data_IF_916348799753
#
_entry.id   IF_916348799753
#
_cell.length_a   1.000
_cell.length_b   1.000
_cell.length_c   1.000
_cell.angle_alpha   90.00
_cell.angle_beta   90.00
_cell.angle_gamma   90.00
#
_symmetry.space_group_name_H-M   'P 1'
#
loop_
_entity.id
_entity.type
_entity.pdbx_description
1 polymer ?
#
# COMPACT_ATOMS: atom_id res chain seq x y z
N UNK A 1 38.65 18.17 13.57
CA UNK A 1 36.53 17.23 12.99
C UNK A 1 36.32 17.37 11.32
N UNK A 2 36.67 17.08 10.61
CA UNK A 2 36.21 17.44 9.51
C UNK A 2 34.43 16.94 9.26
N UNK A 3 33.56 18.02 9.05
CA UNK A 3 32.43 17.75 9.07
C UNK A 3 32.40 17.39 7.65
N UNK A 4 32.29 15.97 6.82
CA UNK A 4 32.08 15.49 5.75
C UNK A 4 30.38 16.13 5.74
N UNK A 5 30.39 17.29 5.22
CA UNK A 5 28.84 17.76 4.55
C UNK A 5 28.90 17.05 3.20
N UNK A 6 27.90 16.34 3.17
CA UNK A 6 27.77 15.59 1.62
C UNK A 6 26.52 16.66 1.45
N UNK A 7 26.91 16.88 0.15
CA UNK A 7 26.84 18.14 -0.89
C UNK A 7 25.73 17.73 -1.20
N UNK A 8 24.39 18.42 -1.51
CA UNK A 8 23.27 18.05 -2.17
C UNK A 8 23.54 17.62 -3.70
N UNK A 9 23.02 16.48 -4.02
CA UNK A 9 23.64 16.45 -5.61
C UNK A 9 22.05 17.32 -6.21
N UNK A 10 22.06 16.86 -7.83
CA UNK A 10 21.22 17.18 -8.78
C UNK A 10 20.05 16.40 -8.55
N UNK A 11 20.93 15.03 -8.74
CA UNK A 11 20.01 13.68 -8.25
C UNK A 11 19.05 13.48 -7.11
N UNK A 12 19.42 14.84 -5.74
CA UNK A 12 18.60 14.70 -4.92
C UNK A 12 17.64 15.79 -4.83
N UNK A 13 17.96 17.11 -5.62
CA UNK A 13 16.95 18.15 -5.84
C UNK A 13 15.58 17.61 -6.71
N UNK A 14 15.67 16.51 -7.64
CA UNK A 14 15.25 15.79 -8.37
C UNK A 14 13.87 14.81 -7.65
N UNK A 15 14.58 14.39 -6.39
CA UNK A 15 13.65 13.91 -5.83
C UNK A 15 12.51 14.34 -5.43
N UNK A 16 12.75 15.74 -4.45
CA UNK A 16 11.83 16.96 -3.74
C UNK A 16 10.79 17.58 -5.25
N UNK A 17 11.47 17.53 -6.34
CA UNK A 17 10.37 18.26 -7.34
C UNK A 17 9.40 16.80 -7.81
N UNK A 18 10.04 15.28 -7.89
CA UNK A 18 9.15 14.05 -8.46
C UNK A 18 8.30 14.32 -7.16
N UNK A 19 8.45 14.13 -6.11
CA UNK A 19 7.48 14.39 -5.04
C UNK A 19 6.32 15.00 -4.99
N UNK A 20 6.50 16.64 -5.19
CA UNK A 20 5.66 17.15 -5.82
C UNK A 20 4.72 16.79 -7.22
N UNK A 21 5.18 16.49 -7.88
CA UNK A 21 4.44 16.03 -8.94
C UNK A 21 3.89 14.40 -8.97
N UNK A 22 4.43 13.41 -8.17
CA UNK A 22 3.63 12.61 -7.74
C UNK A 22 2.02 13.27 -6.90
N UNK A 23 2.42 13.94 -5.98
CA UNK A 23 1.50 14.48 -5.39
C UNK A 23 0.39 15.12 -5.77
N UNK A 24 0.64 15.91 -6.85
CA UNK A 24 -0.18 16.29 -7.50
C UNK A 24 -0.89 15.54 -8.12
N UNK A 25 -0.18 14.84 -8.43
CA UNK A 25 -0.97 13.54 -9.69
C UNK A 25 -1.71 12.78 -8.85
N UNK A 26 -1.23 12.52 -7.73
CA UNK A 26 -2.58 11.92 -6.91
C UNK A 26 -3.68 12.14 -6.27
N UNK A 27 -3.42 13.53 -6.17
CA UNK A 27 -5.10 14.54 -5.42
C UNK A 27 -5.51 14.76 -6.74
N UNK A 28 -5.24 15.12 -8.14
CA UNK A 28 -5.91 15.03 -8.91
C UNK A 28 -6.60 13.57 -9.34
N UNK A 29 -5.89 12.17 -9.35
CA UNK A 29 -6.26 11.07 -9.51
C UNK A 29 -7.59 10.96 -8.58
N UNK A 30 -7.80 11.01 -7.69
CA UNK A 30 -8.91 10.70 -6.27
C UNK A 30 -9.79 11.47 -6.79
N UNK A 31 -9.08 12.81 -6.96
CA UNK A 31 -10.67 13.47 -7.41
C UNK A 31 -11.63 13.07 -8.35
N UNK A 32 -10.78 12.63 -9.80
CA UNK A 32 -11.03 12.35 -10.84
C UNK A 32 -11.89 10.56 -10.64
N UNK A 33 -11.45 10.07 -9.56
CA UNK A 33 -11.57 8.84 -8.96
C UNK A 33 -13.19 8.74 -8.63
N UNK A 34 -12.77 9.45 -7.30
CA UNK A 34 -14.12 10.13 -6.86
C UNK A 34 -15.68 10.20 -7.52
N UNK A 35 -15.57 11.31 -8.57
CA UNK A 35 -16.30 11.87 -9.80
C UNK A 35 -16.44 10.70 -10.50
N UNK A 36 -15.87 9.50 -10.78
CA UNK A 36 -15.97 7.81 -11.32
C UNK A 36 -17.22 7.10 -10.28
N UNK A 37 -16.84 7.02 -9.32
CA UNK A 37 -17.13 6.39 -8.65
C UNK A 37 -18.83 6.57 -8.43
N UNK A 38 -18.97 7.86 -8.21
CA UNK A 38 -20.35 8.41 -7.84
C UNK A 38 -21.20 8.11 -9.16
N UNK A 39 -20.83 7.80 -10.51
CA UNK A 39 -21.13 8.16 -11.81
C UNK A 39 -21.32 6.51 -11.96
N UNK A 40 -20.47 5.54 -10.96
CA UNK A 40 -20.71 4.03 -11.21
C UNK A 40 -21.46 3.53 -10.64
N UNK A 41 -22.62 4.15 -9.69
CA UNK A 41 -23.71 3.82 -8.85
C UNK A 41 -23.45 4.17 -7.61
N UNK A 42 -22.46 5.42 -7.26
CA UNK A 42 -22.06 5.53 -5.72
C UNK A 42 -21.41 4.67 -5.11
N UNK A 43 -20.41 3.74 -5.90
CA UNK A 43 -19.81 2.65 -4.98
C UNK A 43 -18.61 3.40 -4.43
N UNK A 44 -18.33 2.59 -3.45
CA UNK A 44 -16.68 3.25 -3.02
C UNK A 44 -15.32 3.33 -3.99
N UNK A 45 -14.46 3.90 -3.06
CA UNK A 45 -13.03 4.14 -3.83
C UNK A 45 -12.55 2.99 -3.97
N UNK A 46 -12.29 2.20 -3.02
CA UNK A 46 -11.99 0.97 -2.65
C UNK A 46 -12.17 -0.51 -3.76
N UNK A 47 -13.71 -0.53 -4.10
CA UNK A 47 -14.48 -1.05 -5.38
C UNK A 47 -14.02 -0.74 -6.60
N UNK A 48 -13.37 0.51 -7.12
CA UNK A 48 -13.06 1.16 -8.38
C UNK A 48 -11.93 0.06 -8.81
N UNK A 49 -11.81 -0.05 -10.05
CA UNK A 49 -11.60 -1.29 -10.71
C UNK A 49 -9.87 -0.99 -10.57
N UNK A 50 -9.65 0.04 -10.48
CA UNK A 50 -8.07 0.38 -10.75
C UNK A 50 -7.52 0.62 -9.42
N UNK A 51 -8.51 0.93 -8.64
CA UNK A 51 -7.78 1.07 -6.62
C UNK A 51 -6.04 0.91 -6.12
N UNK A 52 -6.10 -0.56 -7.13
CA UNK A 52 -4.11 -0.85 -6.77
C UNK A 52 -3.34 -0.13 -7.06
N UNK A 53 -3.68 0.39 -8.48
CA UNK A 53 -2.88 1.68 -9.14
C UNK A 53 -3.00 3.24 -8.09
N UNK A 54 -3.89 3.19 -7.68
CA UNK A 54 -4.25 4.21 -6.48
C UNK A 54 -3.08 4.38 -5.52
N UNK A 55 -3.07 3.31 -4.80
CA UNK A 55 -1.91 2.75 -3.71
C UNK A 55 -0.24 2.35 -4.22
N UNK A 56 -0.43 1.78 -5.59
CA UNK A 56 1.17 1.77 -5.91
C UNK A 56 1.36 3.33 -6.10
N UNK A 57 0.99 4.14 -6.72
CA UNK A 57 1.12 5.68 -6.33
C UNK A 57 1.73 6.27 -5.11
N UNK A 58 0.71 5.73 -4.23
CA UNK A 58 0.60 6.20 -2.63
C UNK A 58 1.79 5.99 -2.16
N UNK A 59 2.51 4.78 -2.70
CA UNK A 59 3.56 4.30 -2.02
C UNK A 59 4.60 4.73 -2.67
N UNK A 60 4.78 5.12 -4.20
CA UNK A 60 5.85 5.89 -4.57
C UNK A 60 6.07 7.55 -3.91
N UNK A 61 4.67 7.72 -3.32
CA UNK A 61 4.95 8.87 -3.11
C UNK A 61 5.58 8.82 -1.56
N UNK A 62 5.50 7.90 -0.74
CA UNK A 62 5.97 7.43 0.59
C UNK A 62 7.12 7.22 0.49
N UNK A 63 7.61 6.15 -0.27
CA UNK A 63 9.52 6.09 -0.63
C UNK A 63 10.29 7.27 -1.53
N UNK A 64 9.66 8.19 -2.12
CA UNK A 64 10.05 9.33 -2.27
C UNK A 64 10.48 10.37 -1.25
N UNK A 65 9.14 10.69 -0.52
CA UNK A 65 9.04 11.41 0.68
C UNK A 65 9.99 10.90 1.88
N UNK A 66 9.69 9.43 1.72
CA UNK A 66 11.54 9.15 2.97
C UNK A 66 12.95 9.11 2.66
N UNK A 67 12.84 8.75 1.15
CA UNK A 67 14.11 9.24 0.80
C UNK A 67 14.80 10.76 1.07
N UNK A 68 13.59 11.86 0.71
CA UNK A 68 14.33 13.14 1.07
C UNK A 68 14.29 13.36 2.85
N UNK A 69 13.13 12.60 3.63
CA UNK A 69 13.55 12.96 4.96
C UNK A 69 14.97 12.03 5.46
N UNK A 70 15.45 11.15 4.88
CA UNK A 70 16.74 10.37 4.71
C UNK A 70 17.97 11.57 5.11
N UNK A 71 17.24 12.56 4.50
CA UNK A 71 18.79 13.36 4.12
C UNK A 71 18.39 14.73 4.91
N UNK A 72 19.16 14.88 6.06
CA UNK A 72 19.17 16.50 6.65
C UNK A 72 19.56 17.38 5.78
N UNK A 73 20.71 17.50 4.80
CA UNK A 73 21.18 18.47 3.45
C UNK A 73 19.92 18.91 2.87
N UNK A 74 18.97 18.31 2.31
CA UNK A 74 17.84 18.25 1.46
C UNK A 74 16.99 19.64 2.37
N UNK A 75 16.98 19.74 3.69
CA UNK A 75 15.53 20.13 4.59
C UNK A 75 15.48 21.78 4.26
N UNK A 76 16.75 22.70 3.77
CA UNK A 76 16.53 23.88 3.23
C UNK A 76 16.53 24.18 1.97
N UNK A 77 16.22 23.10 1.42
CA UNK A 77 15.01 22.72 -0.24
C UNK A 77 14.01 22.46 -0.03
N UNK A 78 13.58 21.51 0.40
CA UNK A 78 12.28 20.99 1.15
C UNK A 78 11.57 22.42 1.90
N UNK A 79 11.75 23.16 3.06
CA UNK A 79 11.36 24.26 2.95
C UNK A 79 10.92 25.35 2.16
N UNK A 80 11.86 25.32 1.07
CA UNK A 80 11.81 26.46 -0.31
C UNK A 80 10.74 26.01 -0.98
N UNK A 81 10.49 24.68 -1.30
CA UNK A 81 9.27 24.13 -2.28
C UNK A 81 7.78 23.79 -1.66
N UNK A 82 8.10 23.29 -0.16
CA UNK A 82 6.93 22.16 0.46
C UNK A 82 6.54 23.47 1.56
N UNK A 83 5.23 23.81 1.81
CA UNK A 83 5.01 24.60 2.45
C UNK A 83 4.72 24.00 3.57
N UNK A 84 4.87 24.58 4.84
CA UNK A 84 5.81 23.87 6.19
C UNK A 84 6.87 23.03 6.67
N UNK A 85 7.09 23.02 5.28
CA UNK A 85 8.69 22.49 5.06
C UNK A 85 8.89 20.50 5.66
N UNK A 86 9.83 20.54 6.46
CA UNK A 86 9.99 18.99 7.12
C UNK A 86 8.88 18.41 7.72
N UNK A 87 8.46 19.04 8.42
CA UNK A 87 7.30 18.65 9.86
C UNK A 87 6.40 18.69 8.49
N UNK A 88 5.85 19.38 7.82
CA UNK A 88 4.50 19.46 6.64
C UNK A 88 4.94 17.89 6.20
N UNK A 89 5.84 17.84 5.98
CA UNK A 89 6.21 16.18 4.90
C UNK A 89 5.89 15.29 5.70
N UNK A 90 6.71 15.01 6.53
CA UNK A 90 6.80 14.31 7.47
C UNK A 90 5.53 14.00 7.88
N UNK A 91 4.40 15.25 8.64
CA UNK A 91 3.33 14.54 8.86
C UNK A 91 2.08 13.90 7.88
N UNK A 92 2.22 14.55 6.63
CA UNK A 92 1.47 13.82 5.11
C UNK A 92 2.29 12.35 5.17
N UNK A 93 3.55 12.29 5.36
CA UNK A 93 3.72 10.85 5.17
C UNK A 93 3.36 9.56 5.77
N UNK A 94 3.38 9.95 7.07
CA UNK A 94 2.76 9.13 8.18
C UNK A 94 1.03 9.29 8.08
N UNK A 95 0.41 9.99 7.01
CA UNK A 95 -1.23 10.04 7.08
C UNK A 95 -0.75 8.62 6.26
N UNK A 96 -0.24 9.47 4.99
CA UNK A 96 0.28 8.46 3.60
C UNK A 96 0.12 7.20 3.95
N UNK A 97 1.54 6.50 4.78
CA UNK A 97 1.59 5.24 5.39
C UNK A 97 0.62 4.47 6.18
N UNK A 98 0.00 5.09 6.76
CA UNK A 98 -1.20 5.07 7.42
C UNK A 98 -2.62 4.44 6.98
N UNK A 99 -2.91 5.09 5.62
CA UNK A 99 -3.63 4.81 4.54
C UNK A 99 -3.19 3.75 4.04
N UNK A 100 -2.29 3.29 3.19
CA UNK A 100 -2.03 2.05 2.90
C UNK A 100 -1.81 1.45 3.54
N UNK A 101 -1.14 1.14 4.57
CA UNK A 101 -1.45 0.16 5.98
C UNK A 101 -3.02 -0.10 5.76
N UNK A 102 -3.60 0.58 6.08
CA UNK A 102 -4.99 0.09 5.98
C UNK A 102 -5.86 -0.36 5.12
N UNK A 103 -5.26 -0.15 3.48
CA UNK A 103 -5.86 -0.65 2.30
C UNK A 103 -5.56 -1.70 1.53
N UNK A 104 -3.99 -1.79 1.84
CA UNK A 104 -2.79 -3.24 1.49
C UNK A 104 -3.74 -3.88 1.10
N UNK A 105 -3.73 -4.90 -0.01
CA UNK A 105 -4.25 -6.46 -0.14
C UNK A 105 -3.07 -6.97 0.48
N UNK A 106 -3.68 -8.02 1.01
CA UNK A 106 -2.64 -9.36 1.09
C UNK A 106 -1.99 -9.60 0.55
N UNK A 107 -2.09 -9.99 -1.52
CA UNK A 107 -1.13 -10.15 -2.00
C UNK A 107 -0.11 -8.91 -2.25
N UNK A 108 -0.35 -6.82 -2.24
CA UNK A 108 0.67 -6.39 -2.02
C UNK A 108 1.17 -6.73 -0.67
N UNK A 109 1.34 -7.09 0.28
CA UNK A 109 2.06 -7.60 1.86
C UNK A 109 2.90 -8.19 1.38
N UNK A 110 2.46 -9.42 0.52
CA UNK A 110 3.53 -10.64 0.68
C UNK A 110 4.74 -10.32 -0.44
N UNK A 111 4.32 -9.10 -1.52
CA UNK A 111 5.22 -8.42 -2.00
C UNK A 111 6.31 -7.20 -1.39
N UNK A 112 6.26 -7.36 -0.24
CA UNK A 112 6.87 -6.25 0.78
C UNK A 112 7.63 -7.43 1.89
N UNK A 113 8.74 -7.48 1.83
CA UNK A 113 9.45 -8.03 2.83
C UNK A 113 9.78 -7.48 3.94
N UNK A 114 9.85 -6.35 3.75
CA UNK A 114 9.42 -5.81 5.48
C UNK A 114 8.56 -6.44 6.49
N UNK A 115 6.96 -5.69 5.48
CA UNK A 115 6.25 -6.35 6.28
C UNK A 115 5.93 -7.84 6.62
N UNK A 116 6.21 -8.77 5.56
CA UNK A 116 6.38 -10.05 6.10
C UNK A 116 7.57 -10.31 7.22
N UNK A 117 8.38 -9.57 7.56
CA UNK A 117 9.08 -10.22 8.46
C UNK A 117 8.50 -9.55 9.93
N UNK A 118 7.89 -8.48 9.79
CA UNK A 118 7.11 -7.84 10.68
C UNK A 118 5.43 -8.87 11.14
N UNK A 119 5.32 -9.04 9.91
CA UNK A 119 4.23 -10.23 10.52
C UNK A 119 4.84 -11.38 11.04
N UNK A 120 5.95 -12.06 10.78
CA UNK A 120 6.86 -13.00 11.05
C UNK A 120 7.14 -12.82 12.73
N UNK A 121 7.52 -11.50 13.22
CA UNK A 121 7.49 -10.83 14.62
C UNK A 121 6.06 -11.04 15.47
N UNK A 122 5.35 -10.31 14.70
CA UNK A 122 4.04 -10.70 15.34
C UNK A 122 3.33 -11.53 15.23
N UNK A 123 3.70 -12.63 14.60
CA UNK A 123 2.77 -13.70 15.04
C UNK A 123 3.57 -15.12 15.90
N UNK A 124 4.73 -14.70 16.35
CA UNK A 124 6.10 -15.26 17.03
C UNK A 124 6.31 -16.55 16.52
N UNK A 125 7.74 -16.93 16.68
CA UNK A 125 8.10 -18.23 15.98
C UNK A 125 7.18 -19.23 16.26
N UNK A 126 6.74 -19.17 15.11
CA UNK A 126 5.23 -20.63 15.20
C UNK A 126 6.45 -21.75 15.74
N UNK A 127 5.84 -22.05 16.73
CA UNK A 127 6.61 -23.48 17.36
C UNK A 127 6.73 -24.84 16.42
N UNK A 128 7.57 -25.06 15.23
CA UNK A 128 7.60 -25.72 14.35
C UNK A 128 7.92 -27.36 14.96
N UNK A 129 8.07 -27.60 16.11
CA UNK A 129 8.40 -28.75 16.86
C UNK A 129 7.25 -29.54 16.97
N UNK A 130 5.74 -29.47 17.19
CA UNK A 130 4.62 -29.84 16.59
C UNK A 130 4.38 -29.13 15.38
N UNK A 131 4.81 -30.49 14.12
CA UNK A 131 4.05 -30.37 12.94
C UNK A 131 2.85 -31.20 12.89
N UNK A 132 1.37 -30.27 12.57
CA UNK A 132 0.09 -30.65 12.70
C UNK A 132 0.06 -31.92 11.37
N UNK A 133 1.21 -31.42 10.28
CA UNK A 133 0.61 -32.61 9.68
C UNK A 133 1.64 -33.68 9.23
N UNK A 134 2.68 -34.06 10.13
CA UNK A 134 3.46 -34.85 10.67
C UNK A 134 3.19 -35.97 10.53
N UNK A 135 1.44 -36.69 10.74
CA UNK A 135 0.66 -37.78 10.12
C UNK A 135 -0.56 -37.81 8.96
N UNK A 136 0.03 -36.77 8.16
CA UNK A 136 -0.73 -36.81 6.92
C UNK A 136 0.15 -36.60 6.01
N UNK A 137 0.82 -36.27 5.69
CA UNK A 137 1.96 -36.74 4.82
C UNK A 137 1.88 -35.61 3.81
N UNK A 138 1.98 -34.57 4.01
CA UNK A 138 1.84 -33.19 3.41
C UNK A 138 3.05 -32.12 4.47
N UNK A 139 3.72 -31.46 3.74
CA UNK A 139 4.27 -30.24 4.24
C UNK A 139 3.13 -29.28 4.56
N UNK A 140 3.90 -28.26 5.66
CA UNK A 140 2.80 -27.36 6.32
C UNK A 140 3.09 -26.20 5.18
N UNK A 141 4.22 -26.49 3.80
CA UNK A 141 4.30 -25.62 3.19
C UNK A 141 2.59 -25.79 1.89
N UNK A 142 2.44 -27.02 1.80
CA UNK A 142 0.96 -27.42 1.20
C UNK A 142 -0.05 -27.25 1.61
N UNK A 143 -0.30 -27.77 2.73
CA UNK A 143 -1.13 -27.44 4.25
C UNK A 143 -1.86 -25.73 3.38
N UNK A 144 -0.86 -25.02 3.63
CA UNK A 144 -1.20 -23.22 3.95
C UNK A 144 -1.54 -23.46 2.22
N UNK A 145 -0.72 -23.34 1.53
CA UNK A 145 -1.37 -23.40 0.10
C UNK A 145 -3.04 -24.04 -0.52
N UNK A 146 -3.02 -24.80 0.88
CA UNK A 146 -4.33 -25.84 0.03
C UNK A 146 -5.37 -24.61 1.15
N UNK A 147 -5.34 -24.33 1.98
CA UNK A 147 -6.22 -23.51 2.98
C UNK A 147 -6.03 -22.30 2.30
N UNK A 148 -5.10 -21.46 1.82
CA UNK A 148 -5.45 -20.73 0.98
C UNK A 148 -6.37 -20.47 -0.57
N UNK A 149 -5.84 -21.55 -1.10
CA UNK A 149 -7.09 -22.28 -2.23
C UNK A 149 -8.39 -22.56 -1.49
N UNK A 150 -8.75 -23.31 -0.74
CA UNK A 150 -9.90 -23.12 -0.07
C UNK A 150 -10.67 -21.66 0.17
N UNK A 151 -10.10 -21.24 1.02
CA UNK A 151 -10.76 -19.52 0.62
C UNK A 151 -10.79 -19.17 -0.40
N UNK A 152 -10.25 -19.07 -1.36
CA UNK A 152 -10.41 -18.49 -2.40
C UNK A 152 -11.72 -19.08 -3.26
N UNK A 153 -12.18 -20.48 -2.99
CA UNK A 153 -13.13 -20.92 -3.26
C UNK A 153 -14.04 -20.85 -2.92
N UNK A 154 -14.02 -20.55 -1.37
CA UNK A 154 -15.28 -20.32 -0.55
C UNK A 154 -16.09 -18.61 -1.00
N UNK A 155 -15.14 -18.05 -1.45
CA UNK A 155 -15.21 -16.53 -1.95
C UNK A 155 -15.70 -16.29 -3.28
N UNK A 156 -15.30 -17.19 -4.19
CA UNK A 156 -15.62 -17.52 -5.48
C UNK A 156 -17.05 -18.05 -5.30
N UNK A 157 -17.61 -19.07 -4.16
CA UNK A 157 -19.08 -19.30 -4.25
C UNK A 157 -20.15 -18.50 -3.53
N UNK A 158 -19.51 -17.76 -2.69
CA UNK A 158 -20.04 -16.85 -2.31
C UNK A 158 -20.64 -15.01 -3.06
N UNK A 159 -19.96 -15.31 -4.03
CA UNK A 159 -20.27 -14.41 -5.28
C UNK A 159 -21.45 -14.94 -6.40
N UNK A 160 -21.88 -16.09 -6.41
CA UNK A 160 -22.10 -16.76 -7.45
C UNK A 160 -23.81 -16.78 -6.97
N UNK A 161 -24.24 -16.80 -5.89
CA UNK A 161 -25.62 -17.09 -5.36
C UNK A 161 -25.82 -15.54 -5.26
N UNK A 162 -26.34 -15.27 -5.79
CA UNK A 162 -27.25 -13.39 -5.82
C UNK A 162 -28.82 -14.21 -6.57
N UNK A 163 -29.70 -14.16 -6.44
CA UNK A 163 -30.80 -14.41 -7.11
C UNK A 163 -31.27 -13.29 -8.18
N UNK A 164 -31.30 -13.52 -9.60
CA UNK A 164 -31.54 -12.07 -10.43
C UNK A 164 -32.98 -12.63 -10.37
N UNK A 165 -33.67 -11.58 -10.19
CA UNK A 165 -34.92 -10.89 -9.55
C UNK A 165 -35.24 -10.42 -11.01
N UNK A 166 -35.91 -11.03 -12.13
CA UNK A 166 -36.85 -10.75 -13.59
C UNK A 166 -37.88 -10.13 -13.06
N UNK A 167 -38.22 -8.93 -13.48
CA UNK A 167 -39.34 -8.30 -12.75
C UNK A 167 -40.92 -8.72 -13.67
N UNK A 168 -41.53 -8.38 -12.85
CA UNK A 168 -43.11 -9.06 -13.42
C UNK A 168 -43.61 -7.39 -13.35
N UNK A 169 -43.87 -6.97 -14.68
CA UNK A 169 -45.02 -5.74 -15.18
C UNK A 169 -46.05 -6.46 -15.75
N UNK A 170 -47.00 -6.22 -15.36
CA UNK A 170 -48.35 -6.35 -15.87
C UNK A 170 -49.20 -5.26 -15.85
#
# INVERSE_FOLDING_TARGET
>A
MEENTAQVTKEDLWYIDNYLVLKDYYDRTISRIAARCIRMGNIAMEEYPFYSYILDVLEEICETGNYIVSKPEMYPYVARKIAGGIEALQNNLSIYQQELKNNSSPDMIKQDPTEINKMKEALGEIDTTFDPTAGAGMNIDDLMNKLLAENQKEQEQSAETKPTDEGNQQ
#
